data_IF_189570969071
#
_entry.id   IF_189570969071
#
_cell.length_a   1.000
_cell.length_b   1.000
_cell.length_c   1.000
_cell.angle_alpha   90.00
_cell.angle_beta   90.00
_cell.angle_gamma   90.00
#
_symmetry.space_group_name_H-M   'P 1'
#
loop_
_entity.id
_entity.type
_entity.pdbx_description
1 polymer ?
#
# COMPACT_ATOMS: atom_id res chain seq x y z
N UNK A 1 -16.93 -10.39 2.82
CA UNK A 1 -16.90 -9.37 3.86
C UNK A 1 -16.27 -8.89 3.69
N UNK A 2 -15.73 -7.64 4.15
CA UNK A 2 -14.42 -6.36 4.17
C UNK A 2 -13.87 -6.53 5.70
N UNK A 3 -12.40 -6.64 5.72
CA UNK A 3 -11.49 -7.20 6.96
C UNK A 3 -11.64 -5.41 7.43
N UNK A 4 -11.81 -4.75 6.38
CA UNK A 4 -12.08 -3.28 7.43
C UNK A 4 -12.64 -2.88 7.52
N UNK A 5 -14.04 -3.20 7.95
CA UNK A 5 -15.04 -3.14 8.25
C UNK A 5 -15.06 -2.79 9.60
N UNK A 6 -15.71 -1.63 10.13
CA UNK A 6 -15.97 -1.25 11.41
C UNK A 6 -16.78 -2.21 12.34
N UNK A 7 -18.06 -2.83 11.58
CA UNK A 7 -18.73 -4.15 12.45
C UNK A 7 -17.51 -5.10 12.77
N UNK A 8 -16.82 -5.90 12.02
CA UNK A 8 -16.09 -6.35 12.17
C UNK A 8 -15.18 -6.63 13.66
N UNK A 9 -14.43 -5.51 13.32
CA UNK A 9 -13.77 -4.75 14.56
C UNK A 9 -14.27 -4.71 15.99
N UNK A 10 -15.75 -4.06 16.07
CA UNK A 10 -16.56 -3.98 17.35
C UNK A 10 -16.89 -5.23 17.73
N UNK A 11 -17.36 -6.51 16.71
CA UNK A 11 -17.81 -7.91 16.84
C UNK A 11 -16.76 -8.48 17.43
N UNK A 12 -15.52 -8.44 16.98
CA UNK A 12 -14.26 -8.71 17.60
C UNK A 12 -14.01 -8.30 18.83
N UNK A 13 -13.89 -7.45 19.28
CA UNK A 13 -13.73 -6.42 20.60
C UNK A 13 -14.88 -6.71 21.16
N UNK A 14 -15.96 -6.81 21.05
CA UNK A 14 -17.34 -7.32 21.93
C UNK A 14 -17.11 -8.30 22.14
N UNK A 15 -16.72 -9.93 21.41
CA UNK A 15 -16.39 -11.18 21.72
C UNK A 15 -15.10 -11.04 22.96
N UNK A 16 -14.52 -10.62 22.80
CA UNK A 16 -13.23 -10.73 23.70
C UNK A 16 -13.52 -10.09 24.95
N UNK A 17 -14.18 -9.17 25.08
CA UNK A 17 -14.95 -8.70 26.47
C UNK A 17 -15.77 -9.86 26.99
N UNK A 18 -16.37 -10.40 26.19
CA UNK A 18 -17.68 -11.48 26.70
C UNK A 18 -16.60 -12.51 27.28
N UNK A 19 -15.95 -13.38 26.21
CA UNK A 19 -14.71 -14.45 26.53
C UNK A 19 -13.94 -13.62 27.64
N UNK A 20 -13.57 -13.03 28.18
CA UNK A 20 -12.84 -12.64 29.47
C UNK A 20 -13.68 -12.82 30.56
N UNK A 21 -15.06 -12.09 30.36
CA UNK A 21 -15.70 -11.91 31.51
C UNK A 21 -16.59 -13.46 32.03
N UNK A 22 -17.00 -13.90 30.98
CA UNK A 22 -17.03 -15.70 31.05
C UNK A 22 -16.03 -16.27 31.47
N UNK A 23 -14.81 -15.95 31.17
CA UNK A 23 -13.49 -16.71 32.04
C UNK A 23 -13.74 -16.23 33.37
N UNK A 24 -13.16 -15.26 33.38
CA UNK A 24 -13.24 -14.60 35.16
C UNK A 24 -14.68 -15.31 35.72
N UNK A 25 -15.69 -15.07 35.52
CA UNK A 25 -17.15 -15.94 36.09
C UNK A 25 -16.90 -17.12 36.59
N UNK A 26 -16.63 -17.83 35.27
CA UNK A 26 -16.14 -19.37 35.85
C UNK A 26 -14.84 -19.58 36.09
N UNK A 27 -13.88 -18.91 36.87
CA UNK A 27 -12.41 -19.08 37.07
C UNK A 27 -13.25 -19.70 38.96
N UNK A 28 -14.01 -19.52 39.56
CA UNK A 28 -14.10 -20.53 40.79
C UNK A 28 -14.53 -21.59 40.86
N UNK A 29 -15.62 -21.87 39.70
CA UNK A 29 -16.60 -22.63 39.55
C UNK A 29 -15.64 -24.18 39.00
N UNK A 30 -16.26 -25.13 39.68
CA UNK A 30 -16.02 -26.85 39.02
C UNK A 30 -14.60 -27.27 40.04
N UNK A 31 -14.55 -28.63 39.80
CA UNK A 31 -13.66 -29.67 40.50
C UNK A 31 -12.05 -29.13 39.47
N UNK A 32 -11.33 -30.17 40.60
CA UNK A 32 -9.82 -29.25 40.12
C UNK A 32 -9.10 -29.88 38.58
N UNK A 33 -10.17 -30.91 37.93
CA UNK A 33 -9.31 -30.52 36.88
C UNK A 33 -10.04 -29.52 35.58
N UNK A 34 -11.48 -29.79 35.78
CA UNK A 34 -12.40 -28.91 35.06
C UNK A 34 -11.81 -27.03 35.51
N UNK A 35 -11.34 -26.85 36.52
CA UNK A 35 -10.91 -25.76 36.87
C UNK A 35 -9.26 -25.23 36.01
N UNK A 36 -8.72 -25.78 35.86
CA UNK A 36 -7.41 -25.93 35.09
C UNK A 36 -7.67 -25.93 33.74
N UNK A 37 -8.85 -26.68 33.33
CA UNK A 37 -8.74 -26.91 31.74
C UNK A 37 -9.78 -25.36 31.58
N UNK A 38 -10.60 -24.86 32.03
CA UNK A 38 -11.24 -23.80 31.84
C UNK A 38 -10.59 -22.36 31.95
N UNK A 39 -9.61 -22.14 32.78
CA UNK A 39 -8.50 -21.57 32.92
C UNK A 39 -7.41 -21.37 31.87
N UNK A 40 -7.03 -22.35 31.49
CA UNK A 40 -6.28 -22.16 30.34
C UNK A 40 -6.75 -22.30 29.13
N UNK A 41 -7.98 -22.93 28.77
CA UNK A 41 -8.89 -22.17 27.21
C UNK A 41 -9.50 -21.10 27.29
N UNK A 42 -9.80 -20.75 28.60
CA UNK A 42 -10.00 -19.22 28.69
C UNK A 42 -8.79 -18.23 28.63
N UNK A 43 -8.25 -18.37 28.79
CA UNK A 43 -6.61 -17.49 28.68
C UNK A 43 -6.29 -17.19 27.27
N UNK A 44 -6.33 -18.70 26.64
CA UNK A 44 -6.05 -18.90 25.45
C UNK A 44 -6.70 -18.02 24.31
N UNK A 45 -8.27 -18.03 24.85
CA UNK A 45 -9.41 -17.81 23.84
C UNK A 45 -9.34 -16.34 23.47
N UNK A 46 -9.40 -15.45 25.12
CA UNK A 46 -8.97 -14.37 25.57
C UNK A 46 -8.03 -13.50 24.39
N UNK A 47 -6.48 -14.11 24.40
CA UNK A 47 -5.50 -14.07 23.99
C UNK A 47 -5.42 -13.93 22.35
N UNK A 48 -5.84 -14.73 22.26
CA UNK A 48 -6.30 -15.54 20.24
C UNK A 48 -7.65 -14.06 19.69
N UNK A 49 -8.29 -13.51 20.68
CA UNK A 49 -9.56 -12.97 19.96
C UNK A 49 -8.72 -11.28 20.35
N UNK A 50 -7.88 -10.96 21.01
CA UNK A 50 -7.36 -10.32 21.52
C UNK A 50 -6.22 -9.90 20.20
N UNK A 51 -5.33 -10.72 20.08
CA UNK A 51 -4.74 -10.90 18.94
C UNK A 51 -5.52 -10.59 17.49
N UNK A 52 -5.80 -10.77 17.44
CA UNK A 52 -7.19 -11.33 16.60
C UNK A 52 -7.67 -9.58 15.93
N UNK A 53 -8.62 -9.10 17.43
CA UNK A 53 -8.53 -7.38 17.46
C UNK A 53 -7.44 -6.59 16.84
N UNK A 54 -6.12 -6.70 17.60
CA UNK A 54 -5.28 -5.93 17.22
C UNK A 54 -5.09 -5.71 15.74
N UNK A 55 -4.80 -6.90 15.49
CA UNK A 55 -4.63 -7.42 13.84
C UNK A 55 -5.64 -6.29 13.20
N UNK A 56 -7.01 -6.74 13.49
CA UNK A 56 -8.13 -5.83 12.40
C UNK A 56 -7.63 -4.84 12.28
N UNK A 57 -7.41 -4.19 13.48
CA UNK A 57 -7.16 -2.23 13.93
C UNK A 57 -6.22 -2.25 13.02
N UNK A 58 -5.03 -2.76 13.29
CA UNK A 58 -3.44 -2.18 12.38
C UNK A 58 -3.71 -2.65 11.12
N UNK A 59 -4.52 -3.68 10.90
CA UNK A 59 -4.89 -3.95 9.03
C UNK A 59 -5.84 -3.05 8.55
N UNK A 60 -6.82 -2.50 8.90
CA UNK A 60 -7.25 -1.09 9.32
C UNK A 60 -6.62 -0.12 8.82
N UNK A 61 -6.06 0.05 9.54
CA UNK A 61 -5.06 1.69 9.71
C UNK A 61 -4.03 1.48 8.62
N UNK A 62 -3.76 0.44 8.35
CA UNK A 62 -2.67 0.23 7.11
C UNK A 62 -3.04 -0.01 5.76
N UNK A 63 -4.39 -0.73 6.04
CA UNK A 63 -4.96 -1.29 4.63
C UNK A 63 -4.38 -2.52 4.11
N UNK A 64 -3.74 -3.77 4.11
CA UNK A 64 -3.19 -4.51 3.88
C UNK A 64 -3.86 -5.74 3.35
N UNK A 65 -4.90 -6.07 3.90
CA UNK A 65 -5.81 -7.10 3.34
C UNK A 65 -7.09 -6.30 3.89
N UNK A 66 -7.34 -5.94 2.35
CA UNK A 66 -8.62 -5.79 1.95
C UNK A 66 -9.87 -6.35 1.87
N UNK A 67 -9.52 -8.17 1.86
CA UNK A 67 -10.72 -8.85 2.13
C UNK A 67 -10.01 -9.71 2.37
N UNK A 68 -10.74 -11.46 3.05
CA UNK A 68 -10.77 -12.74 3.39
C UNK A 68 -9.55 -13.60 1.82
N UNK A 69 -10.47 -13.26 1.07
CA UNK A 69 -9.58 -13.52 -0.16
C UNK A 69 -7.83 -13.47 -0.56
N UNK A 70 -7.64 -12.06 -0.08
CA UNK A 70 -6.38 -11.17 -0.31
C UNK A 70 -5.29 -11.93 1.23
N UNK A 71 -5.99 -12.21 2.67
CA UNK A 71 -5.34 -12.95 3.35
C UNK A 71 -5.06 -14.51 2.98
N UNK A 72 -5.70 -14.53 2.42
CA UNK A 72 -5.64 -16.55 1.95
C UNK A 72 -4.58 -17.01 1.15
N UNK A 73 -4.05 -15.47 0.52
CA UNK A 73 -3.30 -15.61 -0.50
C UNK A 73 -3.90 -15.64 -1.85
N UNK A 74 -5.03 -15.66 -1.91
CA UNK A 74 -5.67 -15.73 -3.28
C UNK A 74 -5.76 -14.78 -3.75
N UNK A 75 -4.79 -14.34 -4.77
CA UNK A 75 -4.98 -13.83 -5.95
C UNK A 75 -6.21 -14.01 -6.64
N UNK A 76 -7.29 -12.98 -6.59
CA UNK A 76 -8.48 -13.17 -7.72
C UNK A 76 -8.53 -13.61 -8.65
N UNK A 77 -7.41 -14.42 -9.43
CA UNK A 77 -7.71 -14.75 -11.11
C UNK A 77 -9.07 -15.59 -10.86
N UNK A 78 -9.61 -14.57 -11.16
CA UNK A 78 -10.84 -15.71 -11.84
C UNK A 78 -10.29 -16.31 -13.22
N UNK A 79 -10.49 -17.69 -13.45
CA UNK A 79 -10.13 -18.54 -14.91
C UNK A 79 -10.11 -17.79 -16.04
N UNK A 80 -8.94 -17.26 -16.37
CA UNK A 80 -9.29 -17.08 -17.73
C UNK A 80 -7.74 -17.69 -18.17
N UNK A 81 -8.59 -18.84 -19.21
CA UNK A 81 -7.05 -19.64 -19.79
C UNK A 81 -6.44 -18.58 -20.64
N UNK A 82 -5.00 -19.09 -20.48
CA UNK A 82 -4.68 -17.93 -20.98
C UNK A 82 -4.62 -17.91 -22.83
N UNK A 83 -5.07 -17.64 -23.10
CA UNK A 83 -4.63 -16.73 -24.51
C UNK A 83 -3.62 -16.55 -24.87
N UNK A 84 -3.15 -17.27 -25.93
CA UNK A 84 -1.66 -17.20 -26.56
C UNK A 84 -1.71 -15.32 -26.98
N UNK A 85 -0.17 -15.05 -26.45
CA UNK A 85 0.09 -13.59 -26.44
C UNK A 85 -0.05 -13.32 -28.18
N UNK A 86 -1.19 -12.38 -28.44
CA UNK A 86 -1.33 -11.44 -29.77
C UNK A 86 -0.08 -10.21 -28.97
N UNK A 87 1.05 -10.36 -29.45
CA UNK A 87 1.64 -9.17 -29.13
C UNK A 87 0.71 -7.37 -29.87
N UNK A 88 -0.35 -7.46 -29.11
CA UNK A 88 -1.22 -6.12 -29.61
C UNK A 88 -0.20 -4.64 -28.78
N UNK A 89 0.68 -4.07 -29.85
CA UNK A 89 1.47 -3.03 -29.56
C UNK A 89 1.11 -2.67 -28.51
N UNK A 90 1.39 -2.45 -27.86
CA UNK A 90 1.59 -1.93 -26.13
C UNK A 90 1.32 -0.27 -26.77
N UNK A 91 0.56 0.33 -26.43
CA UNK A 91 0.50 2.20 -26.07
C UNK A 91 1.80 2.34 -25.31
N UNK A 92 2.44 3.53 -25.91
CA UNK A 92 3.71 3.66 -25.29
C UNK A 92 3.51 4.79 -23.74
N UNK A 93 4.02 4.30 -22.53
CA UNK A 93 3.38 4.80 -21.30
C UNK A 93 3.51 6.34 -21.63
N UNK A 94 2.41 6.95 -20.74
CA UNK A 94 2.59 8.72 -21.01
C UNK A 94 3.05 9.09 -20.25
N UNK A 95 4.15 10.01 -20.43
CA UNK A 95 4.96 10.93 -19.62
C UNK A 95 4.59 12.10 -19.70
N UNK A 96 3.96 12.40 -18.52
CA UNK A 96 3.40 14.23 -17.73
C UNK A 96 4.16 14.76 -17.25
N UNK A 97 4.08 15.93 -16.92
CA UNK A 97 4.68 17.09 -15.93
C UNK A 97 3.76 17.53 -15.09
N UNK A 98 4.05 17.51 -14.47
CA UNK A 98 3.41 18.18 -12.70
C UNK A 98 3.18 19.89 -13.53
N UNK A 99 2.21 21.02 -13.00
CA UNK A 99 1.91 22.14 -13.36
C UNK A 99 2.92 23.01 -12.19
N UNK A 100 2.81 24.23 -12.18
CA UNK A 100 3.11 25.36 -11.47
C UNK A 100 3.51 25.08 -10.09
N UNK A 101 2.98 24.07 -9.24
CA UNK A 101 3.01 23.84 -8.43
C UNK A 101 4.13 23.11 -8.03
N UNK A 102 4.76 22.46 -8.68
CA UNK A 102 5.66 22.10 -8.30
C UNK A 102 7.18 22.57 -8.28
N UNK A 103 7.23 24.01 -8.42
CA UNK A 103 7.77 25.16 -8.51
C UNK A 103 8.37 25.05 -6.85
N UNK A 104 7.38 25.09 -5.41
CA UNK A 104 7.61 25.08 -4.30
C UNK A 104 8.22 23.76 -3.73
N UNK A 105 8.31 22.86 -4.52
CA UNK A 105 8.98 21.62 -3.50
C UNK A 105 10.17 21.53 -3.69
N UNK A 106 10.84 22.13 -4.49
CA UNK A 106 12.66 22.62 -4.09
C UNK A 106 13.19 21.78 -5.22
N UNK A 107 12.44 21.26 -6.17
CA UNK A 107 13.21 19.96 -6.68
C UNK A 107 14.21 20.60 -8.23
N UNK A 108 15.27 19.35 -8.71
CA UNK A 108 16.08 20.23 -9.14
C UNK A 108 15.19 20.54 -10.55
N UNK A 109 14.53 19.23 -11.32
CA UNK A 109 13.88 19.09 -12.42
C UNK A 109 12.14 19.24 -11.75
N UNK A 110 11.03 19.57 -12.92
CA UNK A 110 9.92 19.02 -12.88
C UNK A 110 9.59 17.79 -12.25
N UNK A 111 9.03 16.66 -11.80
CA UNK A 111 8.69 15.84 -11.56
C UNK A 111 8.35 15.00 -12.46
N UNK A 112 8.07 13.99 -13.11
CA UNK A 112 8.09 13.38 -14.45
C UNK A 112 6.82 12.35 -13.84
N UNK A 113 5.88 12.23 -14.15
CA UNK A 113 4.94 10.89 -14.37
C UNK A 113 4.76 9.82 -15.12
N UNK A 114 4.70 8.94 -14.78
CA UNK A 114 5.19 7.75 -15.95
C UNK A 114 3.78 6.91 -15.58
N UNK A 115 3.21 6.67 -16.79
CA UNK A 115 1.73 6.07 -16.19
C UNK A 115 1.98 4.79 -17.15
N UNK A 116 1.37 3.35 -16.38
CA UNK A 116 1.15 2.27 -17.18
C UNK A 116 0.87 2.48 -18.61
N UNK A 117 1.31 0.89 -19.16
CA UNK A 117 0.87 1.18 -20.35
C UNK A 117 -0.72 0.98 -20.71
N UNK A 118 -1.18 0.49 -20.13
CA UNK A 118 -2.59 0.11 -20.38
C UNK A 118 -3.70 1.73 -19.42
N UNK A 119 -3.03 2.58 -19.02
CA UNK A 119 -3.40 3.60 -18.23
C UNK A 119 -4.63 4.09 -19.12
N UNK A 120 -4.91 4.67 -20.46
CA UNK A 120 -5.39 5.23 -21.41
C UNK A 120 -6.65 4.00 -21.37
N UNK A 121 -6.68 2.46 -21.30
CA UNK A 121 -7.54 1.84 -21.90
C UNK A 121 -8.48 1.60 -20.75
N UNK A 122 -8.11 1.82 -19.41
CA UNK A 122 -8.68 1.69 -18.13
C UNK A 122 -8.97 3.16 -17.64
N UNK A 123 -10.46 4.01 -18.29
CA UNK A 123 -10.28 5.10 -17.28
C UNK A 123 -10.75 4.95 -16.18
N UNK A 124 -11.73 3.63 -15.39
CA UNK A 124 -12.31 3.77 -14.96
C UNK A 124 -11.19 2.98 -13.33
N UNK A 125 -10.17 3.00 -13.62
CA UNK A 125 -8.86 2.38 -12.42
C UNK A 125 -8.20 3.05 -11.94
N UNK A 126 -7.80 3.11 -10.53
CA UNK A 126 -7.49 4.04 -10.20
C UNK A 126 -5.79 2.71 -9.50
N UNK A 127 -5.25 3.15 -9.78
CA UNK A 127 -3.62 3.11 -9.52
C UNK A 127 -3.09 3.22 -8.32
N UNK A 128 -2.07 2.45 -8.31
CA UNK A 128 -0.93 2.28 -6.69
C UNK A 128 -0.11 3.16 -7.45
N UNK A 129 0.40 3.63 -6.43
CA UNK A 129 1.73 5.38 -6.46
C UNK A 129 3.19 4.53 -6.22
N UNK A 130 3.99 4.79 -7.00
CA UNK A 130 5.78 4.44 -6.35
C UNK A 130 5.97 5.89 -6.68
N UNK A 131 6.53 6.71 -5.67
CA UNK A 131 7.27 8.06 -5.47
C UNK A 131 9.00 7.68 -5.59
N UNK A 132 9.47 8.07 -6.68
CA UNK A 132 10.91 7.62 -6.69
C UNK A 132 11.83 8.91 -6.23
N UNK A 133 12.78 8.88 -5.71
CA UNK A 133 13.93 9.84 -4.90
C UNK A 133 15.03 10.01 -5.83
N UNK A 134 15.69 10.94 -6.78
CA UNK A 134 16.90 10.43 -7.03
C UNK A 134 17.84 12.04 -7.70
N UNK A 135 18.78 11.04 -7.97
CA UNK A 135 19.87 12.33 -8.42
C UNK A 135 20.21 11.74 -10.18
N UNK A 136 19.55 10.31 -10.40
CA UNK A 136 19.55 10.14 -11.49
C UNK A 136 18.32 9.68 -11.98
N UNK A 137 17.58 10.83 -12.51
CA UNK A 137 15.65 10.63 -12.85
C UNK A 137 15.94 10.19 -14.42
N UNK A 138 16.97 10.09 -15.45
CA UNK A 138 16.44 9.93 -16.56
C UNK A 138 16.51 7.81 -16.34
N UNK A 139 17.27 7.20 -15.77
CA UNK A 139 17.62 5.96 -15.86
C UNK A 139 16.04 5.49 -14.47
N UNK A 140 16.07 6.01 -13.63
CA UNK A 140 14.42 5.88 -12.98
C UNK A 140 13.33 6.05 -13.85
N UNK A 141 13.31 6.88 -14.92
CA UNK A 141 12.01 6.87 -15.92
C UNK A 141 12.11 5.73 -16.98
N UNK A 142 13.36 5.28 -17.32
CA UNK A 142 13.38 4.28 -18.61
C UNK A 142 12.80 2.93 -17.47
N UNK A 143 13.29 3.05 -16.07
CA UNK A 143 12.75 1.81 -15.45
C UNK A 143 11.24 1.98 -15.48
N UNK A 144 10.65 3.10 -15.14
CA UNK A 144 9.52 3.12 -14.84
C UNK A 144 8.26 2.92 -15.91
N UNK A 145 8.90 2.98 -17.13
CA UNK A 145 7.90 2.87 -18.62
C UNK A 145 7.92 1.45 -18.82
N UNK A 146 8.74 0.41 -17.75
CA UNK A 146 8.84 -0.89 -17.61
C UNK A 146 7.97 -1.62 -16.50
N UNK A 147 7.92 -0.85 -15.86
CA UNK A 147 6.83 -1.70 -14.80
C UNK A 147 5.32 -1.62 -14.94
N UNK A 148 4.93 -2.74 -14.96
CA UNK A 148 3.52 -2.67 -15.22
C UNK A 148 2.48 -1.97 -14.18
N UNK A 149 0.94 -1.66 -14.20
CA UNK A 149 0.20 -1.49 -13.46
C UNK A 149 0.30 -0.25 -12.22
N UNK A 150 1.27 0.37 -12.07
CA UNK A 150 1.55 1.28 -11.44
C UNK A 150 1.63 2.81 -11.51
N UNK A 151 1.27 3.79 -11.26
CA UNK A 151 1.98 5.12 -11.56
C UNK A 151 3.11 5.20 -10.84
N UNK A 152 4.33 6.16 -11.81
CA UNK A 152 5.14 6.08 -10.50
C UNK A 152 5.57 7.74 -11.12
N UNK A 153 6.06 7.91 -9.82
CA UNK A 153 6.56 9.23 -9.88
C UNK A 153 7.72 9.35 -9.67
N UNK A 154 8.88 10.07 -10.20
CA UNK A 154 10.20 10.35 -10.74
C UNK A 154 10.62 12.22 -10.34
N UNK A 155 11.05 12.23 -8.95
CA UNK A 155 11.38 13.51 -8.19
C UNK A 155 13.00 13.38 -8.30
N UNK A 156 13.82 14.81 -8.46
CA UNK A 156 15.47 14.78 -8.32
C UNK A 156 15.22 15.80 -7.45
N UNK A 157 15.20 15.78 -5.70
CA UNK A 157 15.50 16.61 -4.79
C UNK A 157 16.53 16.88 -4.62
N UNK A 158 16.56 18.45 -4.16
CA UNK A 158 17.41 19.22 -3.61
C UNK A 158 17.52 19.17 -2.34
N UNK A 159 18.88 20.03 -2.06
CA UNK A 159 19.18 20.08 -0.07
C UNK A 159 18.11 20.78 -0.11
N UNK A 160 17.54 21.66 -0.56
CA UNK A 160 15.81 22.53 0.17
C UNK A 160 14.31 21.37 -0.22
N UNK A 161 14.75 20.20 -0.68
CA UNK A 161 13.25 19.55 -0.62
C UNK A 161 13.63 19.14 0.71
N UNK A 162 12.24 19.12 1.33
CA UNK A 162 11.81 18.67 2.66
C UNK A 162 10.58 18.02 2.82
N UNK A 163 10.43 17.02 4.07
CA UNK A 163 8.47 16.64 4.19
C UNK A 163 7.68 17.60 3.65
N UNK A 164 7.83 19.24 4.37
CA UNK A 164 6.64 20.15 4.54
C UNK A 164 6.92 20.88 3.15
N UNK A 165 7.51 21.08 2.37
CA UNK A 165 7.95 21.24 0.87
C UNK A 165 6.90 20.70 -0.11
N UNK A 166 7.07 19.38 0.19
CA UNK A 166 6.05 18.32 -0.36
C UNK A 166 4.65 17.66 0.03
N UNK A 167 4.41 18.14 1.30
CA UNK A 167 3.30 18.09 2.08
C UNK A 167 1.77 18.42 0.97
N UNK A 168 1.83 19.19 -0.18
CA UNK A 168 0.75 19.18 -1.01
C UNK A 168 0.70 17.96 -2.23
N UNK A 169 1.91 17.62 -2.37
CA UNK A 169 2.38 16.74 -3.70
C UNK A 169 1.16 15.48 -3.81
N UNK A 170 0.84 14.41 -2.72
CA UNK A 170 -0.23 13.79 -2.88
C UNK A 170 -1.78 14.22 -3.71
N UNK A 171 -1.94 14.93 -2.82
CA UNK A 171 -3.07 16.26 -3.63
C UNK A 171 -3.30 16.51 -4.99
N UNK A 172 -2.24 17.05 -5.07
CA UNK A 172 -1.74 17.63 -6.62
C UNK A 172 -1.52 16.07 -7.52
N UNK A 173 -0.85 15.01 -6.87
CA UNK A 173 -0.79 13.76 -8.00
C UNK A 173 -2.14 13.49 -8.23
N UNK A 174 -3.17 13.49 -6.82
CA UNK A 174 -4.66 12.82 -7.58
C UNK A 174 -5.79 13.41 -8.75
N UNK A 175 -4.80 15.08 -8.43
CA UNK A 175 -5.60 15.60 -9.45
C UNK A 175 -5.32 15.55 -10.79
N UNK A 176 -3.50 15.46 -10.92
CA UNK A 176 -3.00 14.93 -12.34
C UNK A 176 -3.05 13.99 -12.76
N UNK A 177 -3.50 12.71 -11.84
CA UNK A 177 -3.13 11.01 -12.30
C UNK A 177 -4.39 10.45 -11.38
N UNK A 178 -4.91 9.52 -12.00
CA UNK A 178 -6.16 8.73 -11.20
C UNK A 178 -4.77 7.61 -10.07
N UNK A 179 -4.36 8.02 -9.34
CA UNK A 179 -3.80 7.73 -8.12
C UNK A 179 -4.65 7.21 -7.18
N UNK A 180 -4.44 5.96 -6.61
CA UNK A 180 -5.12 5.69 -5.18
C UNK A 180 -4.42 6.15 -4.03
N UNK A 181 -5.94 6.37 -2.98
CA UNK A 181 -5.79 6.95 -2.14
C UNK A 181 -4.33 7.35 -1.11
N UNK A 182 -4.39 5.31 -0.75
CA UNK A 182 -3.42 5.07 -0.08
C UNK A 182 -2.28 3.80 -0.54
N UNK A 183 -1.49 3.25 0.08
CA UNK A 183 -0.35 2.51 -0.45
C UNK A 183 0.68 2.55 -1.20
N UNK A 184 1.16 3.64 -1.12
CA UNK A 184 2.24 4.39 -1.96
C UNK A 184 3.88 3.96 -1.41
N UNK A 185 4.45 3.87 -2.47
CA UNK A 185 5.67 2.87 -2.29
C UNK A 185 6.49 3.98 -2.34
N UNK A 186 7.75 3.98 -1.50
CA UNK A 186 9.06 4.89 -1.61
C UNK A 186 10.07 4.59 -2.45
N UNK A 187 11.02 4.70 -3.45
CA UNK A 187 12.14 4.17 -3.95
C UNK A 187 12.57 5.10 -3.96
N UNK A 188 14.27 4.77 -3.42
CA UNK A 188 15.09 5.82 -3.20
C UNK A 188 16.66 5.41 -3.90
N UNK A 189 17.54 5.83 -4.32
CA UNK A 189 18.60 5.76 -4.42
C UNK A 189 19.18 6.10 -2.58
N UNK A 190 20.91 5.72 -2.53
CA UNK A 190 20.98 5.43 -1.15
C UNK A 190 21.47 6.69 -0.59
N UNK A 191 21.13 8.00 -1.41
CA UNK A 191 21.67 9.36 -0.99
C UNK A 191 20.53 10.25 -0.45
N UNK A 192 19.45 9.74 -0.64
CA UNK A 192 18.18 10.13 -0.81
C UNK A 192 17.49 9.31 0.67
N UNK A 193 17.54 8.03 0.96
CA UNK A 193 17.05 7.49 1.77
C UNK A 193 17.04 8.09 3.63
N UNK A 194 17.57 9.03 3.64
CA UNK A 194 17.24 9.78 5.14
C UNK A 194 15.66 10.26 4.49
N UNK A 195 15.93 11.73 3.39
CA UNK A 195 14.92 11.51 2.84
C UNK A 195 13.57 11.18 3.10
N UNK A 196 13.21 10.30 1.95
CA UNK A 196 12.65 9.37 2.13
C UNK A 196 12.19 8.35 3.63
N UNK A 197 12.75 8.74 4.17
CA UNK A 197 12.76 8.61 5.74
C UNK A 197 11.63 8.94 6.35
N UNK A 198 11.87 10.54 6.02
CA UNK A 198 11.56 11.86 7.03
C UNK A 198 9.64 12.11 6.03
N UNK A 199 10.26 11.76 4.60
CA UNK A 199 8.36 12.01 3.84
C UNK A 199 7.28 10.69 4.72
N UNK A 200 8.01 9.32 4.61
CA UNK A 200 7.27 8.64 5.13
C UNK A 200 7.46 9.08 6.65
N UNK A 201 7.67 9.25 7.45
CA UNK A 201 7.37 9.34 8.84
C UNK A 201 6.20 10.60 8.18
N UNK A 202 5.99 11.50 8.18
CA UNK A 202 5.26 12.91 8.06
C UNK A 202 4.10 12.17 7.11
N UNK A 203 4.10 11.55 6.42
CA UNK A 203 2.46 11.10 5.59
C UNK A 203 2.46 10.01 5.50
N UNK A 204 1.29 9.84 5.79
CA UNK A 204 0.65 8.44 5.74
C UNK A 204 0.17 7.85 4.73
N UNK A 205 0.14 8.56 3.60
CA UNK A 205 0.13 7.75 2.13
C UNK A 205 0.74 6.57 1.63
N UNK A 206 2.09 6.80 2.21
CA UNK A 206 3.32 5.54 1.97
C UNK A 206 3.54 4.94 2.79
N UNK A 207 3.35 3.11 2.43
CA UNK A 207 3.71 1.97 3.29
C UNK A 207 4.88 2.22 4.35
N UNK A 208 4.84 1.33 5.02
CA UNK A 208 6.01 0.56 5.77
C UNK A 208 7.47 0.65 5.32
N UNK A 209 7.59 0.52 4.07
CA UNK A 209 9.31 -0.20 3.77
C UNK A 209 9.61 0.96 2.23
N UNK A 210 10.45 1.36 2.11
CA UNK A 210 11.49 2.19 1.46
C UNK A 210 12.49 1.01 0.83
N UNK A 211 12.10 0.84 -0.67
CA UNK A 211 12.86 0.22 -1.04
C UNK A 211 14.05 1.16 -1.48
N UNK A 212 15.18 0.58 -1.65
CA UNK A 212 16.83 1.20 -1.62
C UNK A 212 17.20 0.55 -2.88
N UNK A 213 17.86 1.57 -4.32
CA UNK A 213 18.10 1.05 -4.74
C UNK A 213 19.65 -0.11 -4.79
N UNK A 214 19.63 -1.32 -5.14
CA UNK A 214 20.84 -2.00 -5.26
C UNK A 214 21.65 -1.83 -6.21
N UNK A 215 22.52 -2.63 -6.03
CA UNK A 215 23.51 -3.44 -7.54
C UNK A 215 22.97 -3.61 -8.33
N UNK A 216 21.47 -4.10 -8.21
CA UNK A 216 20.16 -4.83 -9.36
C UNK A 216 19.62 -3.64 -10.02
N UNK A 217 19.83 -2.54 -9.77
CA UNK A 217 19.55 -1.05 -10.62
C UNK A 217 17.92 -0.89 -10.13
N UNK A 218 17.51 0.23 -10.83
CA UNK A 218 16.11 0.91 -10.91
C UNK A 218 15.12 -0.43 -11.23
N UNK A 219 15.45 -1.18 -12.40
CA UNK A 219 14.40 -1.87 -12.68
C UNK A 219 13.98 -3.19 -11.61
N UNK A 220 14.97 -3.75 -10.98
CA UNK A 220 14.40 -4.42 -9.65
C UNK A 220 13.92 -4.14 -8.66
N UNK A 221 14.41 -2.38 -8.46
CA UNK A 221 14.07 -1.71 -7.27
C UNK A 221 12.12 -1.49 -7.26
N UNK A 222 11.89 -0.91 -8.49
CA UNK A 222 10.49 -0.65 -9.03
C UNK A 222 9.71 -2.07 -9.23
N UNK A 223 10.46 -3.27 -9.66
CA UNK A 223 9.33 -4.32 -9.65
C UNK A 223 9.43 -4.63 -8.24
N UNK A 224 10.28 -4.99 -7.06
CA UNK A 224 10.09 -5.04 -6.11
C UNK A 224 8.86 -4.30 -4.92
N UNK A 225 9.09 -2.87 -5.20
CA UNK A 225 8.10 -2.15 -4.80
C UNK A 225 6.83 -2.27 -5.64
N UNK A 226 6.88 -2.87 -6.71
CA UNK A 226 4.94 -3.20 -7.32
C UNK A 226 4.28 -4.38 -6.85
N UNK A 227 5.32 -4.98 -6.68
CA UNK A 227 5.07 -6.60 -6.32
C UNK A 227 4.69 -6.07 -4.46
N UNK A 228 4.95 -5.34 -4.43
CA UNK A 228 4.47 -5.27 -2.63
C UNK A 228 3.39 -4.24 -2.86
N UNK A 229 2.79 -3.67 -3.42
CA UNK A 229 1.78 -2.83 -3.85
C UNK A 229 0.19 -3.37 -4.26
N UNK A 230 -1.21 -2.67 -3.53
CA UNK A 230 -2.13 -3.83 -4.20
C UNK A 230 -2.47 -3.37 -5.65
N UNK A 231 -3.22 -4.38 -6.01
CA UNK A 231 -3.53 -4.18 -7.74
C UNK A 231 -4.32 -2.99 -8.03
N UNK A 232 -4.02 -2.97 -9.24
CA UNK A 232 -5.00 -1.18 -9.55
C UNK A 232 -6.81 -1.75 -9.27
N UNK A 233 -7.33 -0.75 -8.69
CA UNK A 233 -8.51 -0.72 -8.23
C UNK A 233 -9.62 -0.30 -9.48
N UNK A 234 -10.35 -0.88 -10.25
CA UNK A 234 -11.40 -0.47 -11.21
C UNK A 234 -12.62 -0.46 -9.85
N UNK A 235 -12.82 0.84 -10.11
CA UNK A 235 -13.80 1.47 -9.63
C UNK A 235 -15.48 0.74 -10.43
N UNK A 236 -16.14 0.26 -9.36
CA UNK A 236 -17.62 -0.14 -10.05
C UNK A 236 -18.29 1.03 -10.44
N UNK A 237 -18.81 0.57 -11.62
CA UNK A 237 -19.68 1.04 -12.51
C UNK A 237 -20.91 1.23 -11.48
N UNK A 238 -21.09 2.87 -11.40
CA UNK A 238 -22.38 2.82 -10.56
C UNK A 238 -23.76 2.70 -12.25
N UNK A 239 -25.03 1.62 -11.88
CA UNK A 239 -25.40 1.57 -12.27
C UNK A 239 -26.06 3.13 -12.44
#
# INVERSE_FOLDING_TARGET
MRLTGIPLLVLTGAATLIAAAVTVYAWPRGGRPRRVLTRTVGVVLVEALLVATVFLAVNRDQSFYPSWDALAGGSGAGDATPAAPHQAERPPPVTGRFGPAARTWHLAEPPTVVTPADYAARPDTTYPVIVVLTTHPGEARAAAQRTPGVVTVVMAPTAATSPTALAGFPAELRRAARAADQGWALVTDPQHQALAGEIRGADHHFGPTIGVVGAKGWAAALTAAAEQLPAPLTLPLQP
#
